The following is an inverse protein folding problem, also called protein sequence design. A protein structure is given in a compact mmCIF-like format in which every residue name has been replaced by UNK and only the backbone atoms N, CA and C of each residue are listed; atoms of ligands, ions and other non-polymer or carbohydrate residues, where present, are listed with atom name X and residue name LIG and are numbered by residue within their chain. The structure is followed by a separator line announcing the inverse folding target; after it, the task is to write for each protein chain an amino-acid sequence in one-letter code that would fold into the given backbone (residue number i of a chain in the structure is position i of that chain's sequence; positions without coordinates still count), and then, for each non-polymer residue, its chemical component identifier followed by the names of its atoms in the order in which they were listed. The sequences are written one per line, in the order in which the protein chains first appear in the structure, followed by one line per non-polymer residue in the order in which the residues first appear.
data_IF_472872528997
#
_entry.id   IF_472872528997
#
_cell.length_a   1.000
_cell.length_b   1.000
_cell.length_c   1.000
_cell.angle_alpha   90.00
_cell.angle_beta   90.00
_cell.angle_gamma   90.00
#
_symmetry.space_group_name_H-M   'P 1'
#
loop_
_entity.id
_entity.type
_entity.pdbx_description
1 polymer ?
#
# COMPACT_ATOMS: atom_id res chain seq x y z
N UNK A 1 6.38 -10.98 -0.93
CA UNK A 1 8.02 -10.28 -0.98
C UNK A 1 8.35 -9.94 -1.94
N UNK A 2 8.42 -10.29 -3.46
CA UNK A 2 9.16 -10.08 -4.03
C UNK A 2 8.17 -8.89 -4.84
N UNK A 3 6.94 -8.23 -4.38
CA UNK A 3 6.51 -7.01 -4.87
C UNK A 3 7.21 -6.05 -4.30
N UNK A 4 7.22 -6.51 -2.84
CA UNK A 4 7.37 -4.84 -1.77
C UNK A 4 9.13 -4.61 -2.40
N UNK A 5 10.25 -5.60 -2.78
CA UNK A 5 11.45 -5.65 -2.82
C UNK A 5 11.41 -5.06 -4.11
N UNK A 6 10.67 -4.97 -5.10
CA UNK A 6 10.79 -4.81 -6.38
C UNK A 6 10.44 -3.16 -6.14
N UNK A 7 9.74 -2.75 -5.44
CA UNK A 7 9.01 -1.52 -5.26
C UNK A 7 9.94 -0.53 -4.88
N UNK A 8 10.42 -1.00 -3.46
CA UNK A 8 11.54 -0.82 -2.68
C UNK A 8 13.31 -0.44 -3.69
N UNK A 9 13.44 -1.53 -4.19
CA UNK A 9 14.61 -0.91 -5.31
C UNK A 9 14.12 -0.17 -6.23
N UNK A 10 12.98 -0.15 -6.63
CA UNK A 10 12.48 0.94 -7.78
C UNK A 10 12.63 2.20 -7.32
N UNK A 11 12.21 2.69 -5.95
CA UNK A 11 12.31 3.86 -5.57
C UNK A 11 13.39 4.58 -5.36
N UNK A 12 14.05 3.76 -4.70
CA UNK A 12 15.45 4.24 -3.73
C UNK A 12 16.58 4.72 -5.10
N UNK A 13 16.76 3.56 -6.23
CA UNK A 13 17.48 4.05 -7.43
C UNK A 13 16.68 5.30 -7.87
N UNK A 14 15.72 6.16 -7.69
CA UNK A 14 15.44 7.13 -8.04
C UNK A 14 15.20 8.30 -6.88
N UNK A 15 15.35 8.01 -5.81
CA UNK A 15 15.61 8.46 -4.52
C UNK A 15 15.46 10.26 -4.57
N UNK A 16 17.12 10.27 -5.25
CA UNK A 16 17.61 11.38 -5.61
C UNK A 16 17.56 11.96 -6.61
N UNK A 17 16.82 11.82 -7.56
CA UNK A 17 16.53 12.37 -8.52
C UNK A 17 15.27 12.78 -8.21
N UNK A 18 13.92 12.58 -7.58
CA UNK A 18 12.78 13.03 -7.00
C UNK A 18 12.91 14.17 -6.60
N UNK A 19 12.38 15.18 -7.31
CA UNK A 19 12.69 16.68 -6.88
C UNK A 19 11.32 16.99 -5.80
N UNK A 20 10.59 16.31 -5.98
CA UNK A 20 9.24 16.47 -4.87
C UNK A 20 8.56 14.97 -3.85
N UNK A 21 9.52 14.80 -3.07
CA UNK A 21 9.33 13.47 -2.63
C UNK A 21 8.00 13.34 -1.96
N UNK A 22 7.79 14.63 -1.17
CA UNK A 22 5.94 14.55 -0.66
C UNK A 22 4.95 14.32 -1.40
N UNK A 23 5.09 14.80 -2.93
CA UNK A 23 4.37 15.11 -3.88
C UNK A 23 4.07 13.44 -4.40
N UNK A 24 5.10 12.95 -4.70
CA UNK A 24 5.54 11.65 -5.20
C UNK A 24 4.71 10.38 -3.57
N UNK A 25 5.20 10.72 -2.53
CA UNK A 25 4.36 10.09 -1.74
C UNK A 25 2.89 9.99 -1.39
N UNK A 26 2.38 11.09 -1.81
CA UNK A 26 1.22 11.22 -1.62
C UNK A 26 0.47 11.00 -3.06
N UNK A 27 0.94 10.70 -4.25
CA UNK A 27 0.81 9.77 -5.30
C UNK A 27 0.41 8.31 -5.14
N UNK A 28 1.67 7.87 -4.32
CA UNK A 28 1.87 6.49 -3.98
C UNK A 28 0.40 6.21 -2.70
N UNK A 29 -0.15 7.05 -1.94
CA UNK A 29 -1.02 7.20 -1.19
C UNK A 29 -2.19 7.11 -2.00
N UNK A 30 -2.46 8.16 -3.39
CA UNK A 30 -3.63 8.04 -4.08
C UNK A 30 -3.15 6.11 -4.29
N UNK A 31 -2.53 5.68 -4.83
CA UNK A 31 -2.72 3.87 -5.36
C UNK A 31 -2.94 3.00 -3.89
N UNK A 32 -2.73 3.51 -3.06
CA UNK A 32 -3.54 2.73 -1.98
C UNK A 32 -4.51 2.46 -1.42
N UNK A 33 -5.40 3.96 -1.70
CA UNK A 33 -6.53 4.22 -1.19
C UNK A 33 -7.20 3.48 -2.56
N UNK A 34 -6.87 3.84 -3.96
CA UNK A 34 -7.27 3.14 -4.96
C UNK A 34 -7.71 1.09 -4.97
N UNK A 35 -6.39 0.86 -5.00
CA UNK A 35 -6.04 -0.33 -5.24
C UNK A 35 -6.90 -1.35 -4.56
N UNK A 36 -7.50 -1.19 -3.26
CA UNK A 36 -8.65 -2.18 -2.56
C UNK A 36 -9.93 -1.64 -2.94
N UNK A 37 -10.04 -0.95 -4.26
CA UNK A 37 -11.34 -0.83 -4.59
C UNK A 37 -11.68 -1.65 -6.00
N UNK A 38 -10.32 -1.72 -6.59
CA UNK A 38 -10.35 -2.26 -7.76
C UNK A 38 -10.49 -3.28 -7.40
N UNK A 39 -10.34 -4.39 -6.48
CA UNK A 39 -10.09 -6.12 -6.02
C UNK A 39 -11.46 -6.50 -6.20
N UNK A 40 -12.49 -5.92 -5.61
CA UNK A 40 -14.00 -6.51 -5.69
C UNK A 40 -14.25 -6.81 -7.02
N UNK A 41 -13.96 -5.58 -8.03
CA UNK A 41 -14.34 -5.96 -9.59
C UNK A 41 -14.10 -6.75 -10.25
N UNK A 42 -12.22 -6.67 -9.90
CA UNK A 42 -11.85 -7.72 -10.42
C UNK A 42 -12.26 -9.07 -10.40
N UNK A 43 -12.60 -9.54 -9.02
CA UNK A 43 -12.72 -10.87 -8.48
C UNK A 43 -14.62 -11.04 -9.22
N UNK A 44 -15.55 -10.00 -8.93
CA UNK A 44 -16.75 -10.42 -9.60
C UNK A 44 -17.08 -10.30 -11.08
N UNK A 45 -15.59 -9.70 -11.97
CA UNK A 45 -15.38 -10.20 -13.24
C UNK A 45 -15.32 -11.55 -13.35
N UNK A 46 -14.38 -12.02 -12.68
CA UNK A 46 -13.97 -13.43 -12.67
C UNK A 46 -14.97 -14.48 -12.07
N UNK A 47 -15.37 -14.06 -11.43
CA UNK A 47 -16.61 -15.00 -10.74
C UNK A 47 -17.67 -15.45 -11.75
N UNK A 48 -18.38 -13.90 -12.45
CA UNK A 48 -19.48 -13.61 -13.29
C UNK A 48 -19.22 -14.25 -14.70
N UNK A 49 -17.89 -15.03 -14.80
CA UNK A 49 -17.34 -15.33 -16.22
C UNK A 49 -17.78 -17.26 -16.24
N UNK A 50 -18.86 -17.54 -16.73
CA UNK A 50 -19.07 -18.54 -17.36
C UNK A 50 -17.92 -19.47 -18.31
N UNK A 51 -16.92 -18.99 -18.42
CA UNK A 51 -15.99 -19.24 -19.02
C UNK A 51 -14.61 -20.24 -18.12
N UNK A 52 -14.41 -21.09 -18.19
CA UNK A 52 -13.40 -21.91 -17.57
C UNK A 52 -11.90 -21.27 -18.20
N UNK A 53 -11.93 -21.04 -19.13
CA UNK A 53 -10.17 -20.20 -19.24
C UNK A 53 -10.12 -19.19 -18.76
N UNK A 54 -11.06 -18.06 -18.51
CA UNK A 54 -10.96 -17.28 -17.85
C UNK A 54 -11.08 -17.13 -16.22
N UNK A 55 -12.28 -18.60 -15.57
CA UNK A 55 -11.63 -18.74 -14.59
C UNK A 55 -10.22 -19.36 -13.88
N UNK A 56 -9.75 -20.10 -14.75
CA UNK A 56 -8.53 -20.42 -15.46
C UNK A 56 -7.30 -19.61 -14.67
N UNK A 57 -7.15 -18.63 -15.22
CA UNK A 57 -6.55 -17.43 -16.13
C UNK A 57 -6.82 -16.47 -14.31
N UNK A 58 -7.85 -16.06 -14.12
CA UNK A 58 -8.26 -15.74 -13.08
C UNK A 58 -7.57 -16.18 -11.39
N UNK A 59 -7.89 -17.59 -11.57
CA UNK A 59 -7.15 -18.39 -10.04
C UNK A 59 -5.89 -18.45 -10.12
N UNK A 60 -4.93 -18.73 -11.02
CA UNK A 60 -3.59 -19.35 -11.32
C UNK A 60 -2.61 -18.03 -11.39
N UNK A 61 -3.10 -16.96 -12.44
CA UNK A 61 -2.62 -16.09 -12.84
C UNK A 61 -2.60 -14.29 -12.12
N UNK A 62 -3.72 -14.35 -12.29
CA UNK A 62 -4.35 -12.90 -11.88
C UNK A 62 -4.63 -12.56 -10.34
N UNK A 63 -4.75 -13.85 -9.80
CA UNK A 63 -4.89 -13.45 -8.27
C UNK A 63 -3.56 -14.14 -7.74
N UNK A 64 -2.46 -14.49 -7.92
CA UNK A 64 -1.25 -14.43 -7.29
C UNK A 64 -0.33 -12.94 -7.40
N UNK A 65 -0.71 -12.98 -8.86
CA UNK A 65 -0.12 -11.48 -9.18
C UNK A 65 -0.83 -10.21 -8.35
N UNK A 66 -2.13 -10.02 -7.57
CA UNK A 66 -2.42 -8.97 -7.03
C UNK A 66 -1.73 -8.67 -5.93
N UNK A 67 -1.21 -9.92 -4.83
CA UNK A 67 -0.19 -8.92 -3.98
C UNK A 67 0.81 -8.83 -4.35
N UNK A 68 1.33 -9.18 -5.64
CA UNK A 68 2.52 -8.51 -5.88
C UNK A 68 2.39 -6.95 -6.34
N UNK A 69 1.72 -6.92 -7.09
CA UNK A 69 1.13 -5.50 -7.14
C UNK A 69 0.91 -4.66 -6.08
N UNK A 70 0.35 -4.84 -5.06
CA UNK A 70 0.12 -4.48 -3.74
C UNK A 70 1.47 -4.40 -2.92
N UNK A 71 2.07 -5.05 -2.90
CA UNK A 71 3.48 -5.34 -2.28
C UNK A 71 4.28 -4.55 -2.76
N UNK A 72 4.46 -4.36 -4.41
CA UNK A 72 5.41 -3.12 -5.19
C UNK A 72 5.26 -1.99 -4.44
N UNK A 73 4.16 -1.58 -4.52
CA UNK A 73 3.08 -0.02 -4.34
C UNK A 73 3.48 0.39 -2.71
N UNK A 74 3.50 -0.77 -1.56
CA UNK A 74 3.95 -0.53 -0.45
C UNK A 74 5.05 -0.55 -0.18
N UNK A 75 6.33 -1.33 -1.27
CA UNK A 75 7.38 -0.59 -0.85
C UNK A 75 8.34 0.29 -1.72
N UNK A 76 6.97 0.70 -2.30
CA UNK A 76 7.79 2.70 -2.81
C UNK A 76 7.51 3.35 -1.51
N UNK A 77 6.77 3.23 -0.50
CA UNK A 77 6.26 3.83 0.64
C UNK A 77 7.38 4.07 1.41
N UNK A 78 7.85 3.06 1.57
CA UNK A 78 8.83 3.08 2.95
C UNK A 78 9.91 3.20 2.98
N UNK A 79 11.07 3.36 1.91
CA UNK A 79 11.97 4.54 1.66
C UNK A 79 11.83 5.83 1.55
N UNK A 80 10.74 6.43 0.67
CA UNK A 80 10.24 7.38 0.43
C UNK A 80 9.83 8.00 1.86
N UNK A 81 9.10 7.36 2.72
CA UNK A 81 8.85 7.81 3.88
C UNK A 81 9.87 8.10 4.64
N UNK A 82 10.87 7.32 4.76
CA UNK A 82 11.69 7.36 5.65
C UNK A 82 12.90 8.50 5.11
N UNK A 83 12.88 9.34 3.80
CA UNK A 83 13.72 9.98 3.09
C UNK A 83 13.32 11.23 3.65
N UNK A 84 11.75 11.54 3.90
CA UNK A 84 10.76 12.54 4.00
C UNK A 84 11.06 12.77 5.69
N UNK A 85 10.96 12.16 6.27
CA UNK A 85 11.25 11.88 7.93
C UNK A 85 12.60 12.07 8.51
N UNK A 86 13.48 11.69 7.78
CA UNK A 86 15.24 11.76 8.26
C UNK A 86 15.80 13.47 7.94
N UNK A 87 15.59 14.21 8.59
CA UNK A 87 16.25 15.35 8.82
C UNK A 87 18.17 15.20 8.94
N UNK A 88 18.33 14.27 9.30
CA UNK A 88 19.78 14.06 9.57
C UNK A 88 20.29 12.53 9.63
N UNK A 89 21.27 12.57 8.58
CA UNK A 89 21.99 11.00 8.32
C UNK A 89 22.48 10.38 9.73
N UNK A 90 22.65 11.10 10.51
CA UNK A 90 22.98 10.10 11.83
C UNK A 90 21.98 9.57 12.84
N UNK A 91 20.59 9.60 12.59
CA UNK A 91 19.79 9.16 13.28
C UNK A 91 18.79 8.22 12.05
N UNK A 92 19.39 7.86 10.89
CA UNK A 92 19.19 7.14 9.72
C UNK A 92 18.65 5.66 10.69
N UNK A 93 19.44 4.94 10.97
CA UNK A 93 19.31 3.65 11.84
C UNK A 93 17.89 3.72 12.96
N UNK A 94 18.12 4.23 13.43
CA UNK A 94 17.03 4.77 14.75
C UNK A 94 15.53 5.09 14.26
N UNK A 95 15.53 6.18 13.03
CA UNK A 95 14.37 6.27 12.25
C UNK A 95 13.79 5.52 11.19
N UNK A 96 14.28 4.75 10.60
CA UNK A 96 14.32 3.73 9.81
C UNK A 96 13.80 2.50 10.84
N UNK A 97 14.54 2.34 11.74
CA UNK A 97 14.14 0.89 12.44
C UNK A 97 12.54 0.98 13.55
N UNK A 98 12.01 2.58 14.00
CA UNK A 98 11.59 3.05 14.60
C UNK A 98 9.74 2.89 13.70
N UNK A 99 10.20 3.42 12.49
CA UNK A 99 9.31 3.68 11.00
C UNK A 99 8.84 1.73 10.49
N UNK A 100 10.17 0.70 10.76
CA UNK A 100 9.87 -0.83 10.45
C UNK A 100 9.13 -0.99 11.54
N UNK A 101 9.26 -0.89 12.70
CA UNK A 101 8.89 -1.31 14.05
C UNK A 101 7.30 -1.15 14.26
N UNK A 102 7.08 0.03 13.65
CA UNK A 102 5.00 0.53 13.33
C UNK A 102 4.87 -0.26 11.82
N UNK A 103 5.62 0.00 10.91
CA UNK A 103 5.19 -0.72 9.79
C UNK A 103 4.65 -2.54 10.01
N UNK A 104 5.81 -3.56 10.95
CA UNK A 104 5.64 -4.45 11.20
C UNK A 104 4.23 -4.92 12.50
N UNK A 105 4.05 -3.87 13.66
CA UNK A 105 2.96 -4.01 14.29
C UNK A 105 1.56 -3.98 13.21
N UNK A 106 1.61 -2.58 12.55
CA UNK A 106 0.53 -2.24 11.65
C UNK A 106 0.19 -3.53 10.68
N UNK A 107 0.97 -4.17 9.98
CA UNK A 107 0.93 -5.56 9.40
C UNK A 107 0.40 -6.20 10.01
N UNK A 108 1.01 -7.47 11.43
CA UNK A 108 0.55 -8.22 11.93
C UNK A 108 -0.97 -7.69 12.57
N UNK A 109 -1.08 -6.71 13.10
CA UNK A 109 -2.53 -6.43 13.35
C UNK A 109 -3.48 -6.23 12.59
N UNK A 110 -2.90 -5.44 11.39
CA UNK A 110 -3.97 -5.89 10.51
C UNK A 110 -4.67 -7.08 9.91
N UNK A 111 -3.39 -7.79 9.77
CA UNK A 111 -3.81 -9.15 8.83
C UNK A 111 -4.55 -9.88 9.83
N UNK A 112 -4.24 -9.81 11.56
CA UNK A 112 -5.22 -10.82 12.34
C UNK A 112 -6.31 -9.88 12.50
N UNK A 113 -6.97 -8.49 12.45
CA UNK A 113 -8.22 -7.87 12.22
C UNK A 113 -8.89 -8.14 11.15
N UNK A 114 -8.07 -7.99 10.03
CA UNK A 114 -9.19 -8.75 8.45
C UNK A 114 -9.23 -9.74 8.54
N UNK A 115 -8.37 -10.37 8.58
CA UNK A 115 -8.73 -11.74 8.49
C UNK A 115 -9.71 -12.54 9.39
N UNK A 116 -9.70 -12.28 10.53
CA UNK A 116 -10.31 -12.98 11.65
C UNK A 116 -11.46 -12.38 11.99
N UNK A 117 -11.70 -11.02 11.42
CA UNK A 117 -13.10 -10.48 11.84
C UNK A 117 -13.67 -9.72 10.67
N UNK A 118 -12.78 -8.76 10.08
CA UNK A 118 -13.62 -8.02 9.03
C UNK A 118 -14.29 -8.98 8.27
N UNK A 119 -13.03 -10.02 7.20
CA UNK A 119 -13.62 -10.53 6.40
C UNK A 119 -14.92 -11.37 6.21
N UNK A 120 -14.93 -12.30 7.34
CA UNK A 120 -15.66 -13.25 7.89
C UNK A 120 -16.81 -12.53 8.24
N UNK A 121 -17.11 -11.67 8.98
CA UNK A 121 -18.21 -10.85 9.41
C UNK A 121 -18.80 -9.89 8.35
N UNK A 122 -18.36 -8.81 7.57
CA UNK A 122 -18.81 -7.93 6.64
C UNK A 122 -18.60 -7.99 5.41
N UNK A 123 -17.53 -9.28 5.17
CA UNK A 123 -17.46 -9.85 3.64
C UNK A 123 -16.45 -8.91 3.16
N UNK A 124 -15.95 -9.52 1.95
CA UNK A 124 -14.26 -8.91 1.39
C UNK A 124 -14.55 -7.39 0.50
N UNK A 125 -16.06 -7.45 -0.39
CA UNK A 125 -16.61 -6.42 -0.55
C UNK A 125 -16.39 -4.97 -0.10
N UNK A 126 -16.76 -5.07 1.27
CA UNK A 126 -16.94 -4.41 2.38
C UNK A 126 -15.64 -3.99 3.57
N UNK A 127 -14.90 -5.29 3.53
CA UNK A 127 -13.22 -5.28 4.25
C UNK A 127 -12.91 -3.96 2.86
N UNK A 128 -12.82 -4.01 1.56
CA UNK A 128 -12.13 -2.99 0.52
C UNK A 128 -12.44 -1.70 0.63
N UNK A 129 -13.71 -1.52 0.87
CA UNK A 129 -14.28 -0.43 1.16
C UNK A 129 -13.69 0.52 2.37
N UNK A 130 -13.29 -0.41 3.76
CA UNK A 130 -13.45 -0.13 4.62
C UNK A 130 -11.92 0.57 4.68
N UNK A 131 -10.65 -0.39 4.05
CA UNK A 131 -9.99 -0.29 4.36
C UNK A 131 -9.31 0.98 3.17
N UNK A 132 -10.09 1.17 2.17
CA UNK A 132 -10.02 2.32 1.23
C UNK A 132 -10.27 4.07 2.08
N UNK A 133 -11.31 3.97 2.91
CA UNK A 133 -11.81 4.59 3.35
C UNK A 133 -11.13 5.22 4.47
N UNK A 134 -9.86 3.80 5.21
CA UNK A 134 -9.02 4.36 6.65
C UNK A 134 -7.84 5.26 5.58
N UNK A 135 -7.29 4.40 3.78
CA UNK A 135 -6.22 5.35 3.44
C UNK A 135 -6.67 6.82 2.86
N UNK A 136 -7.97 6.86 2.61
CA UNK A 136 -8.51 7.92 2.29
C UNK A 136 -8.24 9.31 3.57
N UNK A 137 -9.11 8.72 4.56
CA UNK A 137 -8.53 9.44 6.08
C UNK A 137 -6.98 10.07 5.97
N UNK A 138 -5.89 8.78 5.69
CA UNK A 138 -4.85 9.61 5.48
C UNK A 138 -4.48 10.34 4.66
N UNK A 139 -5.34 9.65 3.35
CA UNK A 139 -4.16 11.13 2.44
C UNK A 139 -5.17 12.41 2.43
N UNK A 140 -6.25 12.72 3.08
CA UNK A 140 -7.08 13.72 3.36
C UNK A 140 -6.02 14.22 4.64
N UNK A 141 -5.50 13.93 5.65
CA UNK A 141 -4.41 14.50 6.43
C UNK A 141 -3.05 14.82 5.98
N UNK A 142 -2.64 14.37 4.94
CA UNK A 142 -1.09 14.87 4.32
C UNK A 142 -1.96 15.59 3.11
N UNK A 143 -3.11 16.05 2.68
CA UNK A 143 -3.33 17.15 1.99
C UNK A 143 -3.93 18.05 2.90
N UNK A 144 -4.16 17.98 4.30
CA UNK A 144 -4.29 19.32 5.21
C UNK A 144 -2.83 20.05 5.58
N UNK A 145 -1.68 19.00 5.73
CA UNK A 145 -0.56 19.05 6.24
C UNK A 145 0.53 19.81 4.89
N UNK A 146 -0.15 20.01 4.43
CA UNK A 146 0.36 21.01 3.37
C UNK A 146 1.23 22.81 3.85
N UNK A 147 0.87 23.36 4.64
CA UNK A 147 1.04 24.32 5.62
C UNK A 147 2.15 24.65 5.77
N UNK A 148 2.44 23.39 6.83
CA UNK A 148 3.24 23.77 7.91
C UNK A 148 5.08 22.89 8.20
N UNK A 149 5.31 22.67 6.84
CA UNK A 149 6.56 21.22 6.28
C UNK A 149 7.50 22.68 5.45
N UNK A 150 7.81 24.04 6.00
CA UNK A 150 8.82 24.68 5.49
C UNK A 150 9.79 24.31 6.69
N UNK A 151 10.81 23.16 7.08
CA UNK A 151 11.50 23.03 7.97
C UNK A 151 12.82 23.19 7.12
#
# INVERSE_FOLDING_TARGET
MIGLFLGSIYITKRLDAIRNHFGVFKKIQVSVTLYPLLLPFIFLFITRSDSLKISWLGANIIFPLLPIIAGFIGGLQFPLGNKIYLSNESLAGKVGGLTYGIDLIGASLGAGIVSAFLIPIIGIFQTCIAVSLLNFSVLLSLSFHKGDLRI
#
